data_IF_247095698137
#
_entry.id   IF_247095698137
#
_cell.length_a   1.000
_cell.length_b   1.000
_cell.length_c   1.000
_cell.angle_alpha   90.00
_cell.angle_beta   90.00
_cell.angle_gamma   90.00
#
_symmetry.space_group_name_H-M   'P 1'
#
loop_
_entity.id
_entity.type
_entity.pdbx_description
1 polymer ?
#
# COMPACT_ATOMS: atom_id res chain seq x y z
N UNK A 1 -23.03 -8.79 -44.60
CA UNK A 1 -23.70 -7.63 -43.61
C UNK A 1 -23.96 -8.15 -42.96
N UNK A 2 -23.29 -7.62 -41.96
CA UNK A 2 -23.75 -7.55 -40.54
C UNK A 2 -23.10 -6.47 -39.58
N UNK A 3 -24.05 -5.24 -39.44
CA UNK A 3 -23.56 -4.03 -38.76
C UNK A 3 -23.83 -4.09 -37.75
N UNK A 4 -23.10 -3.56 -36.82
CA UNK A 4 -23.21 -3.89 -35.40
C UNK A 4 -22.07 -2.38 -34.58
N UNK A 5 -22.42 -0.85 -34.54
CA UNK A 5 -22.00 -0.50 -34.09
C UNK A 5 -21.83 0.02 -32.71
N UNK A 6 -20.89 0.00 -31.98
CA UNK A 6 -20.56 0.54 -30.82
C UNK A 6 -19.64 1.69 -30.69
N UNK A 7 -20.45 2.92 -30.64
CA UNK A 7 -19.71 4.01 -30.22
C UNK A 7 -19.16 3.71 -28.78
N UNK A 8 -17.65 3.97 -28.11
CA UNK A 8 -17.71 5.18 -27.54
C UNK A 8 -16.29 4.75 -26.77
N UNK A 9 -15.32 5.76 -27.68
CA UNK A 9 -14.16 6.31 -26.72
C UNK A 9 -13.86 5.85 -25.56
N UNK A 10 -13.42 5.07 -25.03
CA UNK A 10 -12.48 4.71 -24.03
C UNK A 10 -10.66 4.51 -24.31
N UNK A 11 -9.95 5.63 -24.84
CA UNK A 11 -8.84 5.72 -24.55
C UNK A 11 -7.99 5.04 -23.25
N UNK A 12 -7.50 3.89 -23.94
CA UNK A 12 -6.63 3.19 -22.69
C UNK A 12 -5.87 4.32 -22.56
N UNK A 13 -6.08 5.13 -21.22
CA UNK A 13 -5.17 5.45 -20.60
C UNK A 13 -3.86 4.60 -20.18
N UNK A 14 -2.77 4.75 -20.89
CA UNK A 14 -1.09 3.86 -20.33
C UNK A 14 -0.76 4.96 -19.47
N UNK A 15 -1.20 5.64 -18.36
CA UNK A 15 -1.08 6.33 -17.14
C UNK A 15 -1.30 5.11 -16.27
N UNK A 16 0.12 4.76 -15.61
CA UNK A 16 0.82 3.84 -14.67
C UNK A 16 0.28 4.55 -13.45
N UNK A 17 -1.15 4.63 -13.21
CA UNK A 17 -1.55 5.54 -12.11
C UNK A 17 -1.25 3.98 -11.06
N UNK A 18 0.17 4.72 -10.48
CA UNK A 18 0.59 3.86 -9.28
C UNK A 18 -0.61 4.30 -8.35
N UNK A 19 -0.85 2.80 -8.17
CA UNK A 19 -1.96 3.23 -6.77
C UNK A 19 -1.50 3.42 -5.62
N UNK A 20 -2.81 4.73 -5.09
CA UNK A 20 -1.72 5.36 -3.75
C UNK A 20 -2.60 3.99 -2.49
N UNK A 21 -1.20 4.61 -2.24
CA UNK A 21 -1.39 3.24 -0.93
C UNK A 21 -2.06 4.04 0.47
N UNK A 22 -2.98 3.45 0.27
CA UNK A 22 -4.06 3.51 2.34
C UNK A 22 -3.58 2.86 3.26
N UNK A 23 -2.38 2.02 3.44
CA UNK A 23 -1.50 2.02 4.39
C UNK A 23 -0.85 0.52 4.57
N UNK A 24 0.21 0.28 4.96
CA UNK A 24 0.76 -0.68 5.29
C UNK A 24 0.92 -1.61 6.87
N UNK A 25 0.15 -2.73 7.17
CA UNK A 25 0.36 -3.93 8.42
C UNK A 25 1.58 -4.69 8.64
N UNK A 26 2.18 -4.52 9.63
CA UNK A 26 3.15 -5.37 9.74
C UNK A 26 2.91 -6.63 10.91
N UNK A 27 3.26 -7.29 11.09
CA UNK A 27 3.12 -8.38 12.07
C UNK A 27 4.18 -8.75 12.39
N UNK A 28 4.65 -8.66 13.51
CA UNK A 28 6.14 -9.09 14.33
C UNK A 28 6.24 -9.45 15.68
N UNK A 29 6.76 -10.63 15.50
CA UNK A 29 7.44 -11.07 16.97
C UNK A 29 8.13 -9.90 17.60
N UNK A 30 7.78 -9.61 19.02
CA UNK A 30 8.39 -8.49 19.75
C UNK A 30 7.90 -7.13 19.77
N UNK A 31 6.86 -7.06 18.39
CA UNK A 31 6.13 -5.77 18.09
C UNK A 31 5.22 -5.52 19.48
N UNK A 32 5.49 -5.93 20.70
CA UNK A 32 5.43 -5.46 21.88
C UNK A 32 6.12 -4.41 22.30
N UNK A 33 7.17 -4.38 22.17
CA UNK A 33 8.31 -3.27 22.55
C UNK A 33 8.39 -2.14 21.74
N UNK A 34 8.13 -1.07 21.99
CA UNK A 34 8.23 0.51 21.73
C UNK A 34 9.29 0.58 20.68
N UNK A 35 10.79 -0.01 21.04
CA UNK A 35 11.75 0.45 20.11
C UNK A 35 11.67 -0.25 19.07
N UNK A 36 11.01 -1.68 19.28
CA UNK A 36 10.80 -2.48 17.94
C UNK A 36 10.02 -2.01 16.63
N UNK A 37 9.08 -1.40 17.67
CA UNK A 37 7.79 -0.45 16.74
C UNK A 37 8.03 0.69 15.79
N UNK A 38 8.97 1.35 16.60
CA UNK A 38 9.62 2.82 15.95
C UNK A 38 10.68 2.54 15.33
N UNK A 39 11.49 1.17 15.34
CA UNK A 39 12.08 0.56 14.36
C UNK A 39 11.72 0.38 12.84
N UNK A 40 10.42 -0.13 12.80
CA UNK A 40 10.27 -0.66 12.06
C UNK A 40 9.45 0.79 11.47
N UNK A 41 8.53 1.49 12.20
CA UNK A 41 7.94 2.58 11.41
C UNK A 41 8.96 3.28 10.96
N UNK A 42 10.23 3.46 11.07
CA UNK A 42 11.30 4.33 10.98
C UNK A 42 11.62 3.54 9.37
N UNK A 43 12.25 2.31 9.07
CA UNK A 43 12.56 1.70 8.12
C UNK A 43 11.08 1.95 6.79
N UNK A 44 10.14 1.69 7.56
CA UNK A 44 8.93 1.76 6.15
C UNK A 44 8.94 3.30 5.63
N UNK A 45 9.08 4.18 6.46
CA UNK A 45 8.87 5.56 6.41
C UNK A 45 10.07 5.89 5.38
N UNK A 46 11.09 5.62 5.53
CA UNK A 46 12.50 5.63 5.06
C UNK A 46 12.16 5.09 3.56
N UNK A 47 12.06 3.54 3.71
CA UNK A 47 11.88 2.29 2.42
C UNK A 47 10.87 2.81 1.33
N UNK A 48 9.84 3.87 1.82
CA UNK A 48 8.55 3.41 1.49
C UNK A 48 7.70 4.59 1.12
N UNK A 49 8.49 5.84 1.93
CA UNK A 49 7.82 7.08 2.29
C UNK A 49 6.24 7.11 3.01
N UNK A 50 5.77 6.31 3.73
CA UNK A 50 4.93 5.90 3.95
C UNK A 50 4.13 6.53 5.19
N UNK A 51 3.64 7.78 5.39
CA UNK A 51 3.15 8.39 6.34
C UNK A 51 3.07 7.27 7.89
N UNK A 52 3.75 7.94 9.38
CA UNK A 52 3.40 7.18 10.16
C UNK A 52 2.15 6.46 10.57
N UNK A 53 0.64 7.19 10.30
CA UNK A 53 -0.18 7.58 10.73
C UNK A 53 -1.14 6.19 9.89
N UNK A 54 -0.67 5.71 8.54
CA UNK A 54 -0.48 4.91 7.78
C UNK A 54 0.09 3.61 8.36
N UNK A 55 0.67 2.97 8.92
CA UNK A 55 1.70 2.29 9.60
C UNK A 55 0.47 1.58 11.05
N UNK A 56 0.47 0.39 10.50
CA UNK A 56 0.28 -0.04 11.83
C UNK A 56 1.08 -1.24 12.39
N UNK A 57 2.00 -1.18 13.43
CA UNK A 57 2.31 -2.65 13.73
C UNK A 57 1.94 -3.60 14.66
N UNK A 58 1.41 -4.70 14.88
CA UNK A 58 0.42 -5.22 15.59
C UNK A 58 1.72 -6.69 15.77
N UNK A 59 1.95 -7.12 17.43
CA UNK A 59 2.13 -8.07 17.64
C UNK A 59 1.73 -9.82 16.61
N UNK A 60 2.74 -10.19 16.47
CA UNK A 60 2.67 -11.61 16.02
C UNK A 60 2.42 -12.75 17.14
N UNK A 61 1.13 -13.26 17.31
CA UNK A 61 1.86 -14.57 18.34
C UNK A 61 1.38 -15.90 16.90
N UNK A 62 2.51 -16.47 16.63
CA UNK A 62 2.40 -17.48 15.64
C UNK A 62 2.94 -19.39 16.48
#
# INVERSE_FOLDING_TARGET
MVSVKKTTKKSFASEEETPEIEGVVVIAEGADKSEVKTQICETIQALFGVPLHKIKVLKGEF
#
